data_IF_317286606373
#
_entry.id   IF_317286606373
#
_cell.length_a   1.000
_cell.length_b   1.000
_cell.length_c   1.000
_cell.angle_alpha   90.00
_cell.angle_beta   90.00
_cell.angle_gamma   90.00
#
_symmetry.space_group_name_H-M   'P 1'
#
loop_
_entity.id
_entity.type
_entity.pdbx_description
1 polymer ?
#
# COMPACT_ATOMS: atom_id res chain seq x y z
N UNK A 1 0.06 13.00 -40.34
CA UNK A 1 0.88 14.07 -39.18
C UNK A 1 -0.39 14.18 -38.15
N UNK A 2 -1.31 14.63 -39.01
CA UNK A 2 -2.87 14.87 -38.07
C UNK A 2 -2.90 13.89 -37.03
N UNK A 3 -3.38 12.67 -37.65
CA UNK A 3 -3.12 11.76 -37.15
C UNK A 3 -2.09 10.94 -35.99
N UNK A 4 -1.12 11.26 -36.46
CA UNK A 4 0.10 10.81 -35.49
C UNK A 4 0.33 11.51 -34.17
N UNK A 5 0.11 12.71 -34.36
CA UNK A 5 -0.49 14.27 -33.32
C UNK A 5 -1.66 13.54 -32.49
N UNK A 6 -2.97 13.03 -33.07
CA UNK A 6 -3.88 12.72 -32.33
C UNK A 6 -3.69 11.36 -32.08
N UNK A 7 -3.15 10.43 -32.49
CA UNK A 7 -2.41 8.90 -31.74
C UNK A 7 -1.58 9.14 -30.64
N UNK A 8 -0.97 10.39 -30.49
CA UNK A 8 0.44 10.88 -29.32
C UNK A 8 -0.62 11.34 -28.26
N UNK A 9 -1.83 12.31 -28.59
CA UNK A 9 -2.50 13.03 -27.73
C UNK A 9 -3.56 12.07 -26.51
N UNK A 10 -3.75 11.12 -27.58
CA UNK A 10 -5.21 10.54 -26.91
C UNK A 10 -4.58 8.55 -26.86
N UNK A 11 -3.34 8.69 -26.92
CA UNK A 11 -2.58 7.38 -25.98
C UNK A 11 -2.81 7.13 -24.86
N UNK A 12 -3.64 6.10 -24.30
CA UNK A 12 -4.10 5.66 -23.30
C UNK A 12 -3.41 4.22 -23.19
N UNK A 13 -2.39 4.42 -21.54
CA UNK A 13 -1.75 3.60 -20.99
C UNK A 13 -0.34 3.34 -21.56
N UNK A 14 0.57 2.79 -21.00
CA UNK A 14 2.51 3.01 -22.09
C UNK A 14 2.46 2.30 -22.84
N UNK A 15 1.60 1.47 -23.32
CA UNK A 15 1.95 0.87 -24.61
C UNK A 15 1.54 1.73 -25.97
N UNK A 16 0.20 2.07 -25.89
CA UNK A 16 -0.14 3.09 -26.66
C UNK A 16 0.66 3.93 -26.84
N UNK A 17 1.14 4.71 -26.01
CA UNK A 17 2.25 6.14 -25.68
C UNK A 17 3.54 5.74 -26.81
N UNK A 18 4.05 4.44 -26.20
CA UNK A 18 5.03 4.65 -27.05
C UNK A 18 4.98 3.80 -28.18
N UNK A 19 3.95 3.46 -28.92
CA UNK A 19 4.23 2.92 -30.36
C UNK A 19 3.84 4.45 -30.71
N UNK A 20 2.56 5.23 -30.21
CA UNK A 20 2.62 6.55 -30.97
C UNK A 20 3.76 7.21 -30.61
N UNK A 21 4.58 7.02 -29.87
CA UNK A 21 5.86 8.23 -29.52
C UNK A 21 6.85 7.88 -30.80
N UNK A 22 7.37 6.48 -30.72
CA UNK A 22 8.10 6.33 -31.60
C UNK A 22 7.73 6.71 -32.83
N UNK A 23 6.36 6.51 -33.56
CA UNK A 23 5.52 6.95 -34.82
C UNK A 23 5.81 8.12 -35.39
N UNK A 24 5.55 9.22 -34.02
CA UNK A 24 5.94 10.46 -34.31
C UNK A 24 7.69 10.86 -33.76
N UNK A 25 8.21 10.02 -33.87
CA UNK A 25 9.97 10.04 -33.49
C UNK A 25 10.42 9.93 -34.60
N UNK A 26 10.11 8.51 -35.68
CA UNK A 26 10.32 7.88 -37.00
C UNK A 26 10.35 8.96 -38.00
N UNK A 27 8.79 9.50 -37.88
CA UNK A 27 8.40 10.87 -38.56
C UNK A 27 9.16 11.64 -38.58
N UNK A 28 9.38 12.16 -37.14
CA UNK A 28 10.08 13.43 -37.08
C UNK A 28 11.93 13.51 -37.93
N UNK A 29 12.55 12.38 -37.99
CA UNK A 29 13.56 12.51 -38.84
C UNK A 29 13.64 13.00 -40.25
N UNK A 30 12.50 12.66 -41.23
CA UNK A 30 12.21 13.53 -42.44
C UNK A 30 11.47 14.57 -42.33
N UNK A 31 10.49 15.29 -41.63
CA UNK A 31 10.12 16.23 -41.24
C UNK A 31 10.35 17.64 -41.53
N UNK A 32 9.87 18.47 -42.32
CA UNK A 32 10.36 19.84 -42.20
C UNK A 32 10.10 20.62 -40.73
N UNK A 33 10.89 21.57 -40.76
CA UNK A 33 10.86 22.23 -39.73
C UNK A 33 9.55 22.89 -39.14
N UNK A 34 8.71 23.04 -39.93
CA UNK A 34 7.41 23.58 -39.23
C UNK A 34 6.53 22.52 -38.81
N UNK A 35 7.05 20.89 -39.07
CA UNK A 35 6.30 19.85 -39.10
C UNK A 35 6.94 19.75 -37.56
N UNK A 36 8.25 19.70 -37.60
CA UNK A 36 8.82 19.40 -35.99
C UNK A 36 8.40 19.79 -35.20
N UNK A 37 7.80 21.18 -35.27
CA UNK A 37 7.62 22.24 -34.25
C UNK A 37 6.59 21.64 -33.86
N UNK A 38 5.20 21.35 -34.35
CA UNK A 38 3.85 20.54 -34.50
C UNK A 38 4.36 19.31 -33.54
N UNK A 39 5.19 18.72 -33.87
CA UNK A 39 5.36 17.18 -32.99
C UNK A 39 5.83 17.51 -31.47
N UNK A 40 6.81 18.49 -31.66
CA UNK A 40 7.52 19.01 -29.93
C UNK A 40 6.05 19.38 -29.52
N UNK A 41 5.18 20.13 -29.62
CA UNK A 41 4.14 21.03 -29.23
C UNK A 41 3.13 19.88 -28.95
N UNK A 42 2.88 19.04 -29.44
CA UNK A 42 2.10 17.76 -28.99
C UNK A 42 2.50 16.53 -27.95
N UNK A 43 4.07 16.52 -28.15
CA UNK A 43 4.82 15.97 -26.82
C UNK A 43 4.79 16.49 -25.72
N UNK A 44 5.12 18.66 -25.82
CA UNK A 44 5.40 18.40 -24.53
C UNK A 44 3.67 18.95 -23.53
N UNK A 45 2.65 19.13 -24.63
CA UNK A 45 1.11 18.95 -24.15
C UNK A 45 0.99 17.62 -23.33
N UNK A 46 1.30 16.00 -24.38
CA UNK A 46 0.94 14.90 -23.80
C UNK A 46 2.59 14.73 -22.30
N UNK A 47 3.13 15.46 -22.08
CA UNK A 47 4.36 15.40 -21.20
C UNK A 47 3.68 16.30 -19.75
N UNK A 48 3.05 17.13 -20.12
CA UNK A 48 2.45 18.04 -19.48
C UNK A 48 0.90 17.29 -18.88
N UNK A 49 0.35 16.47 -19.51
CA UNK A 49 -1.15 15.58 -18.85
C UNK A 49 -0.40 14.60 -18.55
N UNK A 50 0.42 13.87 -18.99
CA UNK A 50 0.81 12.58 -18.26
C UNK A 50 1.29 13.14 -16.80
N UNK A 51 2.33 14.05 -16.60
CA UNK A 51 2.54 14.58 -15.00
C UNK A 51 1.58 15.37 -14.25
N UNK A 52 0.40 15.76 -14.81
CA UNK A 52 -0.49 16.60 -14.16
C UNK A 52 -1.32 15.24 -13.19
N UNK A 53 -2.05 13.89 -14.12
CA UNK A 53 -1.92 12.64 -14.01
C UNK A 53 -1.32 11.82 -12.78
N UNK A 54 -0.04 11.95 -12.69
CA UNK A 54 0.85 11.30 -12.21
C UNK A 54 1.15 11.82 -10.40
N UNK A 55 0.47 13.43 -10.47
CA UNK A 55 0.79 14.26 -9.11
C UNK A 55 -0.87 14.23 -8.77
N UNK A 56 -1.70 14.03 -9.73
CA UNK A 56 -3.01 13.95 -8.92
C UNK A 56 -3.10 12.24 -8.34
N UNK A 57 -2.57 11.43 -8.85
CA UNK A 57 -2.30 9.75 -8.53
C UNK A 57 -1.69 9.66 -7.47
N UNK A 58 -0.34 10.04 -7.34
CA UNK A 58 0.11 10.50 -6.29
C UNK A 58 -0.36 10.75 -4.99
N UNK A 59 -1.27 12.32 -5.06
CA UNK A 59 -1.98 12.81 -4.39
C UNK A 59 -2.60 11.89 -3.56
N UNK A 60 -3.53 11.41 -4.34
CA UNK A 60 -4.55 10.23 -3.91
C UNK A 60 -4.57 9.23 -3.12
N UNK A 61 -2.94 8.51 -3.90
CA UNK A 61 -2.47 7.41 -3.00
C UNK A 61 -1.55 7.80 -1.75
N UNK A 62 -1.80 8.66 -1.19
CA UNK A 62 -0.63 9.40 -0.28
C UNK A 62 -1.85 10.12 0.50
N UNK A 63 -3.19 10.33 0.35
CA UNK A 63 -4.42 10.74 1.15
C UNK A 63 -4.75 8.90 1.54
N UNK A 64 -4.61 8.10 0.47
CA UNK A 64 -5.48 6.72 1.16
C UNK A 64 -4.62 6.27 2.00
N UNK A 65 -3.43 6.16 1.91
CA UNK A 65 -2.59 5.56 3.01
C UNK A 65 -2.29 6.29 4.06
N UNK A 66 -2.48 7.84 4.11
CA UNK A 66 -2.70 8.11 5.72
C UNK A 66 -3.99 7.86 6.13
N UNK A 67 -4.88 7.72 5.53
CA UNK A 67 -6.47 6.96 5.93
C UNK A 67 -6.49 5.92 6.57
N UNK A 68 -5.67 5.09 5.71
CA UNK A 68 -5.31 3.72 6.22
C UNK A 68 -4.91 3.42 7.89
N UNK A 69 -3.63 4.07 7.91
CA UNK A 69 -2.47 4.88 8.89
C UNK A 69 -3.32 4.97 10.02
N UNK A 70 -4.74 6.20 10.54
CA UNK A 70 -4.85 6.42 10.90
C UNK A 70 -5.79 6.06 11.54
N UNK A 71 -6.45 4.64 11.05
CA UNK A 71 -7.77 3.75 11.15
C UNK A 71 -7.03 3.17 12.68
N UNK A 72 -6.93 3.39 13.49
CA UNK A 72 -6.72 2.52 14.75
C UNK A 72 -7.85 1.59 14.84
N UNK A 73 -7.05 -0.01 14.07
CA UNK A 73 -7.68 -0.93 14.82
C UNK A 73 -7.97 -1.34 15.62
N UNK A 74 -9.19 -1.14 16.86
CA UNK A 74 -9.66 -1.43 17.94
C UNK A 74 -10.12 -2.60 17.96
N UNK A 75 -10.18 -3.64 18.81
CA UNK A 75 -11.49 -4.61 19.01
C UNK A 75 -11.89 -4.02 20.41
N UNK A 76 -13.45 -4.26 20.37
CA UNK A 76 -14.32 -3.61 21.47
C UNK A 76 -14.88 -4.90 22.53
N UNK A 77 -14.32 -5.68 23.45
CA UNK A 77 -14.94 -6.63 23.91
C UNK A 77 -15.09 -6.62 25.52
N UNK A 78 -16.71 -6.22 25.84
CA UNK A 78 -17.32 -5.97 26.61
C UNK A 78 -16.96 -4.63 27.41
N UNK A 79 -16.83 -3.74 26.42
CA UNK A 79 -17.05 -2.09 26.79
C UNK A 79 -15.35 -1.69 26.63
N UNK A 80 -14.23 -2.67 26.37
CA UNK A 80 -13.00 -2.43 26.49
C UNK A 80 -12.26 -2.00 25.07
N UNK A 81 -11.85 -1.27 25.31
CA UNK A 81 -11.17 -1.24 23.51
C UNK A 81 -9.54 -2.13 23.62
N UNK A 82 -8.98 -2.58 23.06
CA UNK A 82 -7.68 -3.26 23.02
C UNK A 82 -7.44 -3.04 21.66
N UNK A 83 -6.20 -2.16 21.31
CA UNK A 83 -5.80 -1.43 20.09
C UNK A 83 -5.35 -2.87 19.85
N UNK A 84 -5.73 -2.89 18.11
CA UNK A 84 -4.49 -4.32 17.76
C UNK A 84 -3.29 -4.39 17.00
N UNK A 85 -2.63 -2.43 17.91
CA UNK A 85 -1.01 -2.10 17.26
C UNK A 85 -0.65 -3.10 18.92
N UNK A 86 -1.53 -2.75 19.83
CA UNK A 86 -1.15 -3.31 20.93
C UNK A 86 -1.50 -4.80 21.03
N UNK A 87 -2.55 -5.01 20.74
CA UNK A 87 -2.82 -6.22 21.23
C UNK A 87 -2.99 -6.90 20.13
N UNK A 88 -2.47 -8.31 19.95
CA UNK A 88 -2.16 -9.48 18.97
C UNK A 88 -2.33 -10.80 19.32
N UNK A 89 -3.27 -11.17 18.30
CA UNK A 89 -3.36 -12.70 17.99
C UNK A 89 -1.99 -13.52 18.92
N UNK A 90 -2.04 -14.71 19.03
CA UNK A 90 -1.17 -15.85 19.97
C UNK A 90 -0.23 -16.27 18.37
N UNK A 91 -0.75 -16.40 17.71
CA UNK A 91 0.05 -16.75 16.52
C UNK A 91 0.60 -15.62 15.65
N UNK A 92 0.53 -14.21 15.65
CA UNK A 92 1.08 -12.76 15.53
C UNK A 92 1.89 -12.74 16.53
N UNK A 93 1.81 -12.90 17.71
CA UNK A 93 2.98 -12.82 18.44
C UNK A 93 4.35 -13.79 18.46
N UNK A 94 3.97 -15.04 18.22
CA UNK A 94 5.27 -16.10 17.50
C UNK A 94 5.87 -15.64 16.38
N UNK A 95 5.28 -15.19 15.69
CA UNK A 95 5.82 -14.07 14.41
C UNK A 95 6.75 -13.05 14.36
N UNK A 96 6.44 -12.26 15.67
CA UNK A 96 6.88 -10.92 15.47
C UNK A 96 7.93 -11.25 16.43
N UNK A 97 8.05 -12.52 17.77
CA UNK A 97 8.87 -12.43 18.82
C UNK A 97 10.03 -14.11 17.85
N UNK A 98 9.43 -14.59 17.18
CA UNK A 98 10.61 -15.57 16.31
C UNK A 98 10.34 -16.67 16.96
N UNK A 99 8.97 -17.36 18.04
CA UNK A 99 8.88 -17.97 18.71
C UNK A 99 7.88 -19.25 17.54
N UNK A 100 9.12 -20.87 18.35
CA UNK A 100 8.68 -21.75 17.61
C UNK A 100 7.41 -22.61 17.27
N UNK A 101 6.41 -21.82 18.43
CA UNK A 101 5.24 -22.40 18.25
C UNK A 101 4.25 -21.38 19.42
N UNK A 102 2.82 -21.84 18.73
CA UNK A 102 1.81 -20.99 20.04
C UNK A 102 2.06 -21.51 20.88
N UNK A 103 2.09 -23.07 21.37
CA UNK A 103 2.27 -24.33 23.03
C UNK A 103 3.32 -23.12 23.65
N UNK A 104 4.65 -22.50 23.06
CA UNK A 104 5.48 -21.75 24.23
C UNK A 104 4.78 -20.78 24.78
N UNK A 105 3.80 -19.41 24.25
CA UNK A 105 3.39 -18.65 24.56
C UNK A 105 1.94 -19.21 25.37
N UNK A 106 1.59 -20.14 25.00
CA UNK A 106 0.20 -20.77 26.12
C UNK A 106 1.18 -21.48 27.56
N UNK A 107 2.46 -22.36 27.27
CA UNK A 107 2.87 -22.56 28.46
C UNK A 107 3.49 -21.29 29.29
N UNK A 108 4.18 -20.11 28.70
CA UNK A 108 4.15 -19.15 29.45
C UNK A 108 2.94 -18.47 30.57
N UNK A 109 2.01 -18.30 29.65
CA UNK A 109 1.12 -17.57 30.23
C UNK A 109 0.46 -18.95 31.35
N UNK A 110 0.66 -20.40 31.32
CA UNK A 110 0.33 -20.89 32.21
C UNK A 110 1.56 -20.92 34.06
N UNK A 111 2.37 -20.84 33.40
CA UNK A 111 3.63 -20.47 34.12
C UNK A 111 3.64 -19.58 34.74
N UNK A 112 2.82 -18.16 34.62
CA UNK A 112 2.74 -16.81 34.80
C UNK A 112 3.88 -16.48 34.43
N UNK A 113 4.51 -16.46 33.33
CA UNK A 113 5.52 -16.10 32.80
C UNK A 113 5.44 -14.87 31.69
N UNK A 114 3.98 -14.85 31.44
CA UNK A 114 2.97 -13.45 30.63
C UNK A 114 2.04 -13.47 31.68
N UNK A 115 2.10 -12.16 32.68
CA UNK A 115 0.99 -11.74 33.39
C UNK A 115 -0.72 -11.36 32.63
N UNK A 116 -1.12 -12.26 33.78
CA UNK A 116 -2.93 -12.33 33.34
C UNK A 116 -3.38 -11.34 32.39
N UNK A 117 -2.84 -10.31 33.31
CA UNK A 117 -3.36 -8.70 33.02
C UNK A 117 -3.14 -8.38 31.37
N UNK A 118 -2.49 -8.93 30.66
CA UNK A 118 -1.49 -8.66 29.19
C UNK A 118 -1.97 -10.04 28.75
N UNK A 119 -3.59 -10.48 28.82
CA UNK A 119 -3.58 -11.95 28.14
C UNK A 119 -5.42 -11.46 28.42
N UNK A 120 -6.41 -11.49 27.12
CA UNK A 120 -7.32 -11.26 27.35
C UNK A 120 -8.17 -13.08 26.12
N UNK A 121 -9.07 -13.22 26.43
CA UNK A 121 -9.88 -14.14 25.55
C UNK A 121 -11.29 -13.86 25.62
N UNK A 122 -11.50 -13.82 24.12
CA UNK A 122 -12.31 -13.04 23.48
C UNK A 122 -13.53 -14.45 23.08
N UNK A 123 -13.97 -14.52 24.39
CA UNK A 123 -15.25 -15.82 24.39
C UNK A 123 -15.93 -16.14 23.01
N UNK A 124 -16.77 -14.68 22.00
CA UNK A 124 -17.19 -14.22 20.57
C UNK A 124 -16.50 -14.92 19.90
N UNK A 125 -15.44 -15.00 19.94
CA UNK A 125 -14.50 -15.28 19.05
C UNK A 125 -14.02 -16.75 19.03
N UNK A 126 -14.31 -17.93 19.30
CA UNK A 126 -13.96 -19.18 19.49
C UNK A 126 -12.64 -19.55 20.39
N UNK A 127 -13.03 -18.31 21.53
CA UNK A 127 -12.14 -18.63 22.80
C UNK A 127 -10.60 -17.44 21.93
N UNK A 128 -10.64 -16.85 21.10
CA UNK A 128 -9.62 -16.85 20.63
C UNK A 128 -8.92 -16.08 21.49
N UNK A 129 -7.54 -15.97 21.71
CA UNK A 129 -6.57 -15.00 22.63
C UNK A 129 -5.83 -14.07 22.21
N UNK A 130 -6.01 -12.82 22.65
CA UNK A 130 -5.16 -12.05 22.44
C UNK A 130 -3.76 -11.90 23.42
N UNK A 131 -2.98 -11.35 23.35
CA UNK A 131 -1.70 -11.15 24.30
C UNK A 131 -1.50 -9.57 23.90
N UNK A 132 -0.40 -8.85 25.13
CA UNK A 132 -0.04 -7.76 24.96
C UNK A 132 1.25 -7.89 23.65
N UNK A 133 1.65 -6.96 22.75
CA UNK A 133 2.83 -7.30 22.03
C UNK A 133 3.93 -6.55 22.28
N UNK A 134 4.02 -7.19 23.73
CA UNK A 134 6.02 -6.70 24.29
C UNK A 134 6.39 -8.19 24.76
N UNK A 135 7.86 -8.10 24.64
CA UNK A 135 8.98 -9.28 24.72
C UNK A 135 8.72 -9.55 26.46
N UNK A 136 8.15 -10.86 26.22
CA UNK A 136 8.65 -11.53 27.39
C UNK A 136 9.46 -12.54 27.45
N UNK A 137 10.29 -12.70 28.68
CA UNK A 137 11.70 -12.89 28.99
C UNK A 137 11.39 -14.84 29.60
N UNK A 138 11.16 -15.58 29.10
CA UNK A 138 11.27 -16.71 29.87
C UNK A 138 12.40 -16.81 30.97
N UNK A 139 12.87 -16.97 31.89
CA UNK A 139 13.50 -17.47 32.96
C UNK A 139 13.86 -18.68 32.86
#
# INVERSE_FOLDING_TARGET
MKELINNLINAKGLEQYEMASNACLDFFESATDVQKEKIREAMRKKADLITAEAKHTITKISKTISEFEQKDVVLEVNGRKYPLDEWITLNDYIKKFDLKSTMVVNNWIKRGVVPAENVISVGRLNGLKLIKAVPYLSR
#
